data_IF_214145359126
#
_entry.id   IF_214145359126
#
_cell.length_a   1.000
_cell.length_b   1.000
_cell.length_c   1.000
_cell.angle_alpha   90.00
_cell.angle_beta   90.00
_cell.angle_gamma   90.00
#
_symmetry.space_group_name_H-M   'P 1'
#
loop_
_entity.id
_entity.type
_entity.pdbx_description
1 polymer ?
#
# COMPACT_ATOMS: atom_id res chain seq x y z
N UNK A 1 -14.92 7.89 21.77
CA UNK A 1 -15.05 7.99 19.93
C UNK A 1 -14.73 6.64 19.58
N UNK A 2 -15.57 5.35 18.85
CA UNK A 2 -15.07 4.75 18.01
C UNK A 2 -14.12 5.07 17.06
N UNK A 3 -12.82 4.66 16.77
CA UNK A 3 -12.08 5.03 15.59
C UNK A 3 -12.31 4.52 14.41
N UNK A 4 -12.69 4.93 13.61
CA UNK A 4 -12.83 4.07 12.16
C UNK A 4 -12.10 4.53 10.77
N UNK A 5 -11.50 3.47 10.10
CA UNK A 5 -11.11 3.85 9.00
C UNK A 5 -11.18 3.44 8.17
N UNK A 6 -11.44 3.40 6.87
CA UNK A 6 -11.28 2.95 5.26
C UNK A 6 -10.07 2.14 4.90
N UNK A 7 -10.07 1.38 4.78
CA UNK A 7 -9.00 0.03 4.23
C UNK A 7 -9.31 -0.17 3.45
N UNK A 8 -8.57 -0.70 2.52
CA UNK A 8 -8.93 -2.00 0.90
C UNK A 8 -8.25 -3.23 2.04
N UNK A 9 -9.35 -4.18 2.01
CA UNK A 9 -8.60 -5.82 1.91
C UNK A 9 -8.54 -6.45 1.28
N UNK A 10 -6.99 -7.02 1.53
CA UNK A 10 -6.40 -7.45 0.71
C UNK A 10 -5.95 -8.83 0.91
N UNK A 11 -6.63 -9.90 0.29
CA UNK A 11 -6.11 -11.28 0.20
C UNK A 11 -5.72 -12.52 -0.68
N UNK A 12 -4.77 -12.53 -0.44
CA UNK A 12 -3.70 -13.66 -2.20
C UNK A 12 -4.28 -14.82 -2.03
N UNK A 13 -4.45 -15.06 -3.42
CA UNK A 13 -4.56 -16.29 -3.55
C UNK A 13 -3.96 -17.26 -3.39
N UNK A 14 -2.26 -17.13 -3.20
CA UNK A 14 -1.10 -18.02 -2.66
C UNK A 14 -0.24 -16.98 -2.34
N UNK A 15 -0.29 -17.89 -0.89
CA UNK A 15 1.22 -17.04 -0.15
C UNK A 15 2.47 -17.58 -0.52
N UNK A 16 2.56 -18.57 -1.18
CA UNK A 16 4.42 -19.11 -1.48
C UNK A 16 5.09 -17.93 -1.85
N UNK A 17 4.56 -17.33 -2.76
CA UNK A 17 4.95 -16.08 -3.55
C UNK A 17 4.59 -14.74 -3.16
N UNK A 18 3.68 -14.33 -2.13
CA UNK A 18 3.61 -13.03 -2.08
C UNK A 18 4.70 -12.46 -1.60
N UNK A 19 5.55 -12.56 -0.86
CA UNK A 19 6.51 -11.38 -0.56
C UNK A 19 7.48 -11.58 -1.54
N UNK A 20 7.54 -11.90 -2.74
CA UNK A 20 8.01 -11.48 -3.81
C UNK A 20 7.06 -10.24 -4.29
N UNK A 21 6.00 -10.19 -4.35
CA UNK A 21 5.29 -8.88 -4.32
C UNK A 21 5.13 -7.96 -3.73
N UNK A 22 4.92 -8.17 -2.29
CA UNK A 22 5.10 -7.54 -0.84
C UNK A 22 6.15 -7.63 0.37
N UNK A 23 6.69 -6.66 0.61
CA UNK A 23 7.55 -6.80 1.85
C UNK A 23 6.68 -6.11 2.81
N UNK A 24 7.01 -7.28 3.87
CA UNK A 24 6.22 -6.98 5.03
C UNK A 24 7.06 -6.76 6.19
N UNK A 25 7.35 -5.33 6.71
CA UNK A 25 8.51 -4.87 7.06
C UNK A 25 8.18 -3.85 8.03
N UNK A 26 8.70 -3.80 9.54
CA UNK A 26 8.55 -3.26 10.51
C UNK A 26 10.01 -1.90 9.95
N UNK A 27 9.28 -0.85 10.12
CA UNK A 27 9.85 0.33 9.87
C UNK A 27 10.87 1.04 10.97
N UNK A 28 10.92 0.56 11.81
CA UNK A 28 11.83 0.94 12.52
C UNK A 28 13.23 0.25 12.86
N UNK A 29 12.91 -1.54 13.35
CA UNK A 29 13.62 -2.47 13.33
C UNK A 29 14.10 -2.66 12.06
N UNK A 30 13.27 -2.86 10.73
CA UNK A 30 13.67 -3.15 9.82
C UNK A 30 13.68 -4.44 9.45
N UNK A 31 13.08 -5.06 10.30
CA UNK A 31 12.73 -6.51 10.07
C UNK A 31 11.17 -6.81 9.38
N UNK A 32 11.78 -8.15 8.43
CA UNK A 32 10.84 -8.41 7.44
C UNK A 32 10.27 -9.63 7.81
N UNK A 33 9.02 -9.71 7.87
CA UNK A 33 8.02 -10.51 8.71
C UNK A 33 7.51 -11.44 7.39
N UNK A 34 7.18 -12.32 7.73
CA UNK A 34 6.30 -13.36 6.79
C UNK A 34 4.90 -13.20 6.77
N UNK A 35 3.56 -13.48 6.02
CA UNK A 35 2.63 -13.23 6.10
C UNK A 35 2.41 -14.44 7.05
N UNK A 36 0.73 -13.63 7.44
CA UNK A 36 0.89 -14.11 8.73
C UNK A 36 -0.07 -15.23 8.54
N UNK A 37 -0.10 -15.96 9.17
CA UNK A 37 -0.65 -17.72 9.17
C UNK A 37 -1.55 -18.01 10.60
N UNK A 38 -1.38 -17.75 11.44
CA UNK A 38 -1.63 -17.56 12.97
C UNK A 38 -3.17 -17.19 13.07
N UNK A 39 -3.71 -17.01 12.36
CA UNK A 39 -5.34 -16.57 11.97
C UNK A 39 -5.49 -15.30 13.00
N UNK A 40 -4.51 -14.07 12.41
CA UNK A 40 -4.56 -13.04 12.37
C UNK A 40 -4.08 -12.26 11.17
N UNK A 41 -4.25 -10.85 11.58
CA UNK A 41 -4.33 -9.91 9.98
C UNK A 41 -2.58 -9.28 10.11
N UNK A 42 -2.45 -8.81 8.97
CA UNK A 42 -0.88 -8.18 8.82
C UNK A 42 -2.10 -6.37 8.60
N UNK A 43 -1.59 -5.20 9.25
CA UNK A 43 -2.49 -4.07 8.83
C UNK A 43 -1.00 -2.97 8.52
N UNK A 44 -1.45 -2.11 7.88
CA UNK A 44 -0.55 -0.96 7.82
C UNK A 44 -0.24 -0.05 8.82
N UNK A 45 1.24 0.37 9.64
CA UNK A 45 1.56 1.07 10.38
C UNK A 45 0.66 2.61 10.76
N UNK A 46 0.06 3.21 9.51
CA UNK A 46 -0.36 4.05 9.46
C UNK A 46 -2.39 4.12 10.55
N UNK A 47 -2.81 2.98 9.09
CA UNK A 47 -3.55 2.48 9.91
C UNK A 47 -3.83 1.91 11.56
N UNK A 48 -3.08 1.35 12.20
CA UNK A 48 -2.61 0.70 13.39
C UNK A 48 -2.48 1.85 14.33
N UNK A 49 -1.51 3.07 13.83
CA UNK A 49 -1.48 4.40 14.63
C UNK A 49 -2.87 5.19 14.88
N UNK A 50 -3.66 5.65 13.37
CA UNK A 50 -5.16 6.26 13.67
C UNK A 50 -6.45 5.22 14.69
N UNK A 51 -6.11 4.06 14.44
CA UNK A 51 -7.09 3.19 15.36
C UNK A 51 -6.95 3.25 16.88
N UNK A 52 -5.32 3.24 16.98
CA UNK A 52 -4.32 3.37 18.27
C UNK A 52 -4.15 1.68 19.04
N UNK A 53 -4.27 0.83 17.41
CA UNK A 53 -4.22 -1.02 18.28
C UNK A 53 -2.38 -0.94 18.04
N UNK A 54 -2.28 -2.20 18.44
CA UNK A 54 -1.00 -2.66 18.51
C UNK A 54 -0.99 -4.21 17.98
N UNK A 55 -0.25 -4.88 17.97
CA UNK A 55 0.09 -6.37 17.37
C UNK A 55 -0.86 -6.98 18.79
N UNK A 56 -1.47 -8.31 18.06
CA UNK A 56 -2.04 -8.85 19.51
C UNK A 56 -3.48 -8.12 20.03
N UNK A 57 -3.79 -7.19 19.50
CA UNK A 57 -4.87 -6.24 19.86
C UNK A 57 -6.24 -7.13 18.36
N UNK A 58 -7.35 -6.79 19.07
CA UNK A 58 -8.63 -7.37 18.03
C UNK A 58 -9.00 -6.25 17.41
N UNK A 59 -9.13 -6.11 16.33
CA UNK A 59 -10.12 -4.90 15.63
C UNK A 59 -11.15 -5.49 14.71
N UNK A 60 -12.07 -4.17 14.40
CA UNK A 60 -14.08 -4.81 14.31
C UNK A 60 -13.57 -4.64 12.79
N UNK A 61 -13.83 -5.43 11.40
CA UNK A 61 -14.03 -5.72 10.00
C UNK A 61 -15.16 -5.64 9.66
N UNK A 62 -15.64 -4.22 9.26
CA UNK A 62 -16.61 -4.18 8.06
C UNK A 62 -16.68 -4.68 6.57
N UNK A 63 -17.41 -5.16 6.50
CA UNK A 63 -17.68 -5.58 4.79
C UNK A 63 -18.90 -5.36 4.27
N UNK A 64 -19.45 -5.00 3.94
CA UNK A 64 -20.84 -4.74 3.39
C UNK A 64 -21.61 -4.60 4.88
N UNK A 65 -22.39 -5.56 5.08
CA UNK A 65 -23.55 -5.77 6.50
C UNK A 65 -22.63 -6.53 7.36
N UNK A 66 -21.30 -7.33 7.17
CA UNK A 66 -21.01 -8.07 7.66
C UNK A 66 -19.96 -7.54 8.37
N UNK A 67 -19.95 -7.68 9.86
CA UNK A 67 -19.16 -7.24 10.98
C UNK A 67 -18.51 -8.30 11.66
N UNK A 68 -17.09 -8.35 11.41
CA UNK A 68 -16.34 -9.36 12.17
C UNK A 68 -15.30 -9.12 12.76
N UNK A 69 -14.79 -9.98 14.25
CA UNK A 69 -13.33 -9.18 15.07
C UNK A 69 -12.14 -10.18 14.28
N UNK A 70 -11.09 -9.15 14.38
CA UNK A 70 -10.10 -10.24 13.36
C UNK A 70 -8.54 -9.62 14.53
N UNK A 71 -7.85 -10.56 14.74
CA UNK A 71 -7.17 -10.42 15.85
C UNK A 71 -5.84 -9.44 14.71
N UNK A 72 -4.71 -8.41 14.75
CA UNK A 72 -3.81 -8.08 14.20
C UNK A 72 -2.87 -9.16 14.88
N UNK A 73 -2.01 -9.91 13.82
CA UNK A 73 -1.00 -10.40 14.02
C UNK A 73 0.85 -9.85 14.15
N UNK A 74 0.93 -8.71 12.67
CA UNK A 74 1.91 -7.64 12.56
C UNK A 74 1.81 -6.37 12.29
N UNK A 75 2.71 -5.25 12.05
CA UNK A 75 1.88 -4.24 12.01
C UNK A 75 3.16 -3.83 10.66
N UNK A 76 3.07 -3.70 9.68
CA UNK A 76 4.03 -3.50 8.48
C UNK A 76 4.17 -1.99 8.09
N UNK A 77 4.96 -1.77 7.47
CA UNK A 77 5.18 -0.33 6.97
C UNK A 77 4.79 -0.42 5.31
N UNK A 78 3.71 0.92 5.31
CA UNK A 78 3.14 1.04 4.54
C UNK A 78 3.02 2.45 4.16
N UNK A 79 3.22 3.66 2.70
CA UNK A 79 2.74 4.87 2.99
C UNK A 79 1.62 5.01 2.23
N UNK A 80 1.28 4.23 1.30
CA UNK A 80 0.15 4.56 0.52
C UNK A 80 -0.96 3.73 0.99
N UNK A 81 -2.41 4.70 1.22
CA UNK A 81 -3.59 4.05 1.66
C UNK A 81 -3.99 3.23 3.05
N UNK A 82 -4.75 2.69 3.07
CA UNK A 82 -4.69 2.22 4.31
C UNK A 82 -5.05 0.64 3.75
N UNK A 83 -4.76 -0.46 4.34
CA UNK A 83 -4.32 -2.15 4.14
C UNK A 83 -4.55 -3.04 5.22
N UNK A 84 -5.48 -3.93 5.08
CA UNK A 84 -5.60 -5.11 5.98
C UNK A 84 -5.44 -6.26 5.26
N UNK A 85 -4.27 -7.09 5.27
CA UNK A 85 -4.04 -8.55 4.71
C UNK A 85 -4.51 -9.45 5.26
N UNK A 86 -5.58 -10.43 5.07
CA UNK A 86 -6.01 -11.72 5.61
C UNK A 86 -5.50 -12.87 4.18
N UNK A 87 -5.12 -13.74 5.40
CA UNK A 87 -4.94 -15.45 4.51
C UNK A 87 -5.79 -14.99 4.27
N UNK A 88 -5.98 -16.53 3.26
CA UNK A 88 -7.62 -16.78 2.11
C UNK A 88 -8.44 -17.69 3.18
N UNK A 89 -7.68 -18.60 4.15
CA UNK A 89 -8.50 -19.38 5.15
C UNK A 89 -9.20 -19.37 6.27
N UNK A 90 -8.44 -17.77 6.41
CA UNK A 90 -9.06 -17.13 7.81
C UNK A 90 -10.03 -16.17 6.90
N UNK A 91 -10.06 -15.41 5.89
CA UNK A 91 -11.10 -14.67 5.05
C UNK A 91 -12.22 -15.95 4.92
N UNK A 92 -12.49 -16.83 4.83
CA UNK A 92 -12.89 -18.12 4.57
C UNK A 92 -13.89 -18.65 5.64
N UNK A 93 -13.19 -18.32 7.01
CA UNK A 93 -13.07 -18.35 8.36
C UNK A 93 -14.86 -17.31 8.77
N UNK A 94 -13.66 -16.09 8.17
CA UNK A 94 -14.53 -15.14 8.69
C UNK A 94 -15.78 -14.85 7.97
N UNK A 95 -15.91 -15.01 6.55
CA UNK A 95 -17.17 -14.39 5.77
C UNK A 95 -17.58 -15.57 5.42
N UNK A 96 -17.49 -16.79 5.80
CA UNK A 96 -17.78 -18.02 4.85
C UNK A 96 -18.36 -18.55 3.62
N UNK A 97 -17.38 -17.78 3.30
CA UNK A 97 -16.99 -18.04 1.48
C UNK A 97 -15.72 -17.65 0.98
N UNK A 98 -15.29 -18.74 -0.07
CA UNK A 98 -13.78 -17.92 -1.03
C UNK A 98 -13.66 -16.45 -1.10
N UNK A 99 -13.03 -16.01 -1.10
CA UNK A 99 -12.66 -14.60 -1.44
C UNK A 99 -12.72 -14.08 -3.44
N UNK A 100 -13.28 -13.45 -3.79
CA UNK A 100 -13.93 -13.37 -5.31
C UNK A 100 -12.09 -12.22 -5.98
N UNK A 101 -11.67 -13.31 -6.80
CA UNK A 101 -10.26 -12.76 -7.10
C UNK A 101 -10.74 -11.86 -7.51
N UNK A 102 -9.58 -10.02 -7.84
CA UNK A 102 -10.45 -9.20 -8.51
C UNK A 102 -9.38 -8.38 -9.03
N UNK A 103 -7.91 -8.61 -8.47
CA UNK A 103 -6.64 -8.33 -8.70
C UNK A 103 -5.45 -9.42 -9.66
N UNK A 104 -4.82 -9.37 -10.40
CA UNK A 104 -3.85 -10.00 -10.90
C UNK A 104 -2.16 -8.85 -10.75
N UNK A 105 -1.23 -9.82 -9.46
CA UNK A 105 -0.07 -8.86 -9.55
C UNK A 105 0.82 -10.00 -10.52
N UNK A 106 1.75 -8.32 -11.04
CA UNK A 106 2.49 -9.50 -12.46
C UNK A 106 4.02 -9.10 -11.87
N UNK A 107 5.40 -9.54 -12.84
CA UNK A 107 6.85 -9.05 -12.85
C UNK A 107 6.77 -8.80 -14.19
N UNK A 108 7.45 -8.31 -14.41
CA UNK A 108 8.03 -7.87 -15.92
C UNK A 108 9.50 -7.94 -16.15
N UNK A 109 10.61 -8.20 -16.87
CA UNK A 109 11.86 -7.74 -16.52
C UNK A 109 12.09 -6.41 -17.60
N UNK A 110 11.60 -6.19 -18.33
CA UNK A 110 11.55 -4.72 -18.87
C UNK A 110 10.77 -3.69 -18.66
N UNK A 111 11.74 -2.95 -18.15
CA UNK A 111 10.85 -2.01 -17.79
C UNK A 111 11.00 -0.63 -17.94
N UNK A 112 11.08 -0.54 -19.65
CA UNK A 112 10.83 0.53 -20.64
C UNK A 112 9.50 1.35 -20.95
N UNK A 113 9.65 2.51 -20.75
CA UNK A 113 7.74 2.93 -21.14
C UNK A 113 7.65 2.51 -22.43
N UNK A 114 8.39 2.52 -23.45
CA UNK A 114 7.87 1.92 -24.83
C UNK A 114 7.00 0.09 -24.27
N UNK A 115 8.20 -0.49 -23.55
CA UNK A 115 7.34 -1.81 -23.11
C UNK A 115 5.96 -1.75 -22.69
N UNK A 116 6.32 -1.02 -21.65
CA UNK A 116 4.94 -0.97 -20.56
C UNK A 116 3.89 -0.44 -21.21
N UNK A 117 3.99 0.17 -22.67
CA UNK A 117 2.53 0.70 -23.02
C UNK A 117 2.32 -0.34 -23.93
N UNK A 118 3.12 -0.91 -24.92
CA UNK A 118 2.68 -2.36 -25.51
C UNK A 118 2.13 -3.40 -24.69
N UNK A 119 2.49 -3.66 -22.88
CA UNK A 119 2.31 -4.71 -22.46
C UNK A 119 0.77 -4.57 -22.32
N UNK A 120 0.59 -2.70 -21.72
CA UNK A 120 -0.18 -2.32 -21.59
C UNK A 120 -1.48 -2.55 -22.25
N UNK A 121 -1.50 -2.13 -23.55
CA UNK A 121 -2.23 -2.05 -24.75
C UNK A 121 -2.50 -3.51 -24.94
N UNK A 122 -2.01 -4.67 -25.06
CA UNK A 122 -1.92 -5.65 -25.23
C UNK A 122 -2.82 -6.28 -23.77
N UNK A 123 -3.03 -6.12 -22.57
CA UNK A 123 -3.64 -6.28 -21.81
C UNK A 123 -4.43 -5.90 -21.52
N UNK A 124 -4.94 -4.93 -21.77
CA UNK A 124 -6.50 -3.94 -21.61
C UNK A 124 -7.30 -5.21 -23.27
N UNK A 125 -6.21 -5.98 -24.00
CA UNK A 125 -7.21 -6.10 -24.87
C UNK A 125 -8.09 -7.52 -24.46
N UNK A 126 -7.69 -8.07 -23.52
CA UNK A 126 -8.41 -9.23 -22.99
C UNK A 126 -9.79 -8.74 -22.07
N UNK A 127 -10.70 -9.74 -22.19
CA UNK A 127 -12.03 -9.37 -21.81
C UNK A 127 -11.74 -9.65 -20.10
N UNK A 128 -12.42 -9.08 -19.14
CA UNK A 128 -12.64 -8.81 -18.02
C UNK A 128 -11.20 -7.71 -17.37
N UNK A 129 -10.37 -7.19 -18.19
CA UNK A 129 -9.61 -6.22 -16.89
C UNK A 129 -10.39 -5.15 -17.38
N UNK A 130 -10.57 -4.33 -16.57
CA UNK A 130 -11.14 -3.07 -15.76
C UNK A 130 -9.71 -2.22 -16.19
N UNK A 131 -9.00 -2.34 -15.90
CA UNK A 131 -7.76 -1.41 -15.93
C UNK A 131 -6.25 -2.15 -15.71
N UNK A 132 -5.58 -1.17 -15.51
CA UNK A 132 -3.98 -1.80 -15.75
C UNK A 132 -3.40 -0.78 -14.96
N UNK A 133 -1.86 -1.00 -14.04
CA UNK A 133 -1.62 0.24 -13.36
C UNK A 133 -0.33 -0.42 -12.90
N UNK A 134 1.18 0.31 -13.72
CA UNK A 134 2.89 0.58 -13.34
C UNK A 134 2.91 0.80 -12.38
N UNK A 135 3.64 0.00 -11.77
CA UNK A 135 4.67 0.44 -10.79
C UNK A 135 5.41 1.63 -11.29
N UNK A 136 6.16 1.70 -11.88
CA UNK A 136 6.78 2.92 -12.86
C UNK A 136 5.91 4.05 -12.79
N UNK A 137 4.52 4.19 -13.17
CA UNK A 137 3.89 5.44 -12.66
C UNK A 137 3.90 6.13 -11.68
N UNK A 138 3.71 5.43 -10.49
CA UNK A 138 3.63 5.89 -9.27
C UNK A 138 4.92 6.40 -8.93
N UNK A 139 5.94 5.75 -9.24
CA UNK A 139 7.52 6.38 -9.28
C UNK A 139 7.54 7.73 -10.00
N UNK A 140 7.17 8.02 -11.15
CA UNK A 140 7.47 8.90 -11.87
C UNK A 140 6.49 10.27 -11.14
N UNK A 141 4.93 9.81 -10.79
CA UNK A 141 3.84 10.98 -9.79
C UNK A 141 4.70 11.39 -8.78
N UNK A 142 5.81 10.49 -7.98
CA UNK A 142 6.14 10.72 -6.69
C UNK A 142 7.84 11.74 -7.58
N UNK A 143 8.39 11.42 -8.54
CA UNK A 143 9.34 12.31 -8.96
C UNK A 143 9.02 13.59 -8.96
N UNK A 144 7.44 13.48 -9.81
CA UNK A 144 7.42 14.96 -10.23
C UNK A 144 6.67 15.53 -9.02
N UNK A 145 6.21 15.16 -7.82
CA UNK A 145 6.04 15.64 -7.03
C UNK A 145 7.29 16.61 -6.44
N UNK A 146 8.29 15.55 -6.24
CA UNK A 146 9.43 16.40 -5.45
C UNK A 146 10.14 17.04 -6.35
N UNK A 147 10.30 17.11 -7.74
CA UNK A 147 10.85 18.45 -8.64
C UNK A 147 10.07 19.73 -8.47
N UNK A 148 8.69 19.14 -8.07
CA UNK A 148 8.15 20.83 -8.17
C UNK A 148 8.61 21.13 -6.06
N UNK A 149 8.80 20.42 -5.48
CA UNK A 149 9.55 21.30 -3.91
C UNK A 149 10.71 21.75 -4.11
N UNK A 150 11.55 20.78 -5.18
CA UNK A 150 12.99 21.51 -5.58
C UNK A 150 12.77 22.84 -5.97
N UNK A 151 11.93 23.76 -6.52
CA UNK A 151 11.46 24.80 -7.62
C UNK A 151 11.41 25.54 -6.45
N UNK A 152 10.35 25.16 -5.49
CA UNK A 152 9.97 26.12 -3.96
C UNK A 152 11.54 26.30 -3.57
N UNK A 153 12.09 25.35 -3.55
CA UNK A 153 13.52 25.33 -2.20
C UNK A 153 14.42 26.47 -3.09
N UNK A 154 14.63 26.30 -4.34
CA UNK A 154 15.48 27.19 -5.38
C UNK A 154 15.08 28.69 -4.99
N UNK A 155 13.57 28.73 -5.41
CA UNK A 155 13.08 30.03 -4.44
C UNK A 155 13.25 30.78 -3.20
N UNK A 156 12.91 29.86 -2.41
CA UNK A 156 13.42 30.41 -1.09
C UNK A 156 14.84 30.93 -0.60
N UNK A 157 15.53 30.02 -1.44
CA UNK A 157 17.39 30.35 -1.35
C UNK A 157 17.40 31.95 -1.84
N UNK A 158 16.85 31.99 -2.95
CA UNK A 158 16.87 33.08 -4.14
C UNK A 158 16.74 34.12 -3.16
N UNK A 159 15.54 34.33 -2.88
CA UNK A 159 14.23 34.99 -2.05
C UNK A 159 15.66 35.32 -0.58
N UNK A 160 15.94 34.77 -0.05
CA UNK A 160 16.63 34.60 1.14
C UNK A 160 17.88 35.39 0.86
N UNK A 161 18.52 35.05 0.09
CA UNK A 161 19.68 35.88 -0.44
C UNK A 161 19.28 36.86 -1.00
N UNK A 162 18.46 37.95 -1.22
CA UNK A 162 18.04 39.18 -1.70
C UNK A 162 17.90 39.79 -0.92
N UNK A 163 16.85 39.29 -0.25
CA UNK A 163 16.49 40.00 1.60
C UNK A 163 18.01 40.42 1.94
N UNK A 164 19.03 39.05 2.19
CA UNK A 164 20.20 39.40 2.87
C UNK A 164 20.55 40.86 2.05
N UNK A 165 20.95 40.54 1.00
CA UNK A 165 21.85 41.98 -0.12
C UNK A 165 20.73 42.90 0.82
N UNK A 166 19.91 42.91 0.56
CA UNK A 166 19.04 44.61 0.86
C UNK A 166 19.31 45.22 2.28
N UNK A 167 19.58 44.10 3.57
CA UNK A 167 19.79 44.33 4.53
C UNK A 167 21.05 44.57 5.19
N UNK A 168 22.63 43.94 4.58
CA UNK A 168 23.62 44.33 4.69
C UNK A 168 24.11 46.08 3.95
N UNK A 169 23.17 46.34 2.71
CA UNK A 169 23.59 47.52 1.61
C UNK A 169 22.59 48.49 2.11
#
# INVERSE_FOLDING_TARGET
>A
DKKTVDAVLEVPKELTNFNDFYAFRDRKSGEVYEFPTDGGAAISEKTATMLGVKAGDTVQLKKGDDIVDVKISIIVENYVRHYLYLAPDLYEELFGGAPDYNQLLMKYQDTSSNYETALGEKIMTYDGVAAISFTSDLIDQIDNMLRSLDIVIVVLIVSAGLLAFVVLY
#
